data_IF_359813063098
#
_entry.id   IF_359813063098
#
_cell.length_a   1.000
_cell.length_b   1.000
_cell.length_c   1.000
_cell.angle_alpha   90.00
_cell.angle_beta   90.00
_cell.angle_gamma   90.00
#
_symmetry.space_group_name_H-M   'P 1'
#
loop_
_entity.id
_entity.type
_entity.pdbx_description
1 polymer ?
#
# COMPACT_ATOMS: atom_id res chain seq x y z
N UNK A 1 -0.31 11.46 -3.41
CA UNK A 1 0.02 12.04 -4.58
C UNK A 1 0.34 13.62 -4.21
N UNK A 2 0.11 14.38 -3.58
CA UNK A 2 0.43 15.74 -3.18
C UNK A 2 2.16 15.60 -3.05
N UNK A 3 2.35 15.27 -2.30
CA UNK A 3 3.60 15.26 -1.37
C UNK A 3 5.13 14.48 -2.25
N UNK A 4 4.58 14.00 -3.29
CA UNK A 4 5.39 13.56 -4.06
C UNK A 4 5.04 14.09 -5.27
N UNK A 5 4.57 14.67 -6.14
CA UNK A 5 4.10 14.87 -7.53
C UNK A 5 4.08 16.42 -7.52
N UNK A 6 3.70 17.25 -6.43
CA UNK A 6 3.73 18.75 -6.01
C UNK A 6 5.08 19.23 -6.15
N UNK A 7 5.50 20.31 -6.64
CA UNK A 7 6.79 20.84 -6.26
C UNK A 7 7.01 21.59 -4.82
N UNK A 8 5.80 22.13 -4.88
CA UNK A 8 5.76 23.03 -3.44
C UNK A 8 5.65 22.29 -2.28
N UNK A 9 5.03 20.77 -2.25
CA UNK A 9 5.00 20.66 -1.39
C UNK A 9 5.80 18.80 -1.11
N UNK A 10 6.39 18.39 -2.34
CA UNK A 10 6.90 17.69 -2.63
C UNK A 10 8.16 17.24 -1.41
N UNK A 11 7.88 15.95 -0.50
CA UNK A 11 8.32 15.56 0.37
C UNK A 11 9.23 14.18 0.22
N UNK A 12 8.74 13.43 -0.98
CA UNK A 12 9.30 12.03 -1.42
C UNK A 12 9.57 11.83 -2.69
N UNK A 13 10.38 11.46 -3.04
CA UNK A 13 10.84 11.11 -4.47
C UNK A 13 9.51 10.22 -5.42
N UNK A 14 9.37 9.51 -4.48
CA UNK A 14 8.07 8.90 -5.28
C UNK A 14 6.93 7.87 -3.75
N UNK A 15 6.14 7.15 -4.58
CA UNK A 15 4.79 6.96 -3.53
C UNK A 15 5.56 4.93 -3.85
N UNK A 16 5.53 4.46 -3.33
CA UNK A 16 5.71 2.97 -3.21
C UNK A 16 4.28 2.15 -2.82
N UNK A 17 3.63 1.68 -3.06
CA UNK A 17 2.33 0.90 -2.96
C UNK A 17 2.79 -0.72 -3.07
N UNK A 18 2.93 -1.70 -2.17
CA UNK A 18 2.95 -2.80 -1.74
C UNK A 18 2.32 -3.47 -0.81
N UNK A 19 1.74 -4.93 -1.45
CA UNK A 19 0.96 -5.71 -0.66
C UNK A 19 1.30 -7.28 -0.50
N UNK A 20 1.14 -8.04 0.57
CA UNK A 20 1.47 -9.53 0.78
C UNK A 20 0.80 -9.96 -0.60
N UNK A 21 1.81 -10.89 -0.85
CA UNK A 21 0.81 -12.09 -1.42
C UNK A 21 0.40 -13.05 -0.37
N UNK A 22 -0.80 -13.38 -0.44
CA UNK A 22 -1.49 -14.00 0.25
C UNK A 22 -2.17 -15.11 -1.11
N UNK A 23 -1.82 -16.46 -0.74
CA UNK A 23 -2.04 -17.60 -2.01
C UNK A 23 -3.71 -17.92 -1.65
N UNK A 24 -4.91 -17.44 -1.74
CA UNK A 24 -6.02 -17.58 -1.53
C UNK A 24 -6.24 -19.26 -1.92
N UNK A 25 -6.35 -19.93 -1.11
CA UNK A 25 -6.51 -21.58 -1.60
C UNK A 25 -4.92 -22.96 -1.94
N UNK A 26 -5.28 -23.53 -2.73
CA UNK A 26 -4.53 -24.07 -2.85
C UNK A 26 -3.78 -23.47 -3.86
N UNK A 27 -1.95 -23.48 -3.92
CA UNK A 27 -1.29 -22.64 -4.81
C UNK A 27 -1.46 -23.18 -6.47
N UNK A 28 -2.18 -21.39 -6.91
CA UNK A 28 -2.13 -21.52 -8.16
C UNK A 28 -0.94 -21.90 -9.03
N UNK A 29 -1.27 -22.98 -9.35
CA UNK A 29 -0.09 -23.61 -10.51
C UNK A 29 0.79 -22.69 -10.87
N UNK A 30 1.68 -23.37 -11.65
CA UNK A 30 2.43 -22.65 -12.98
C UNK A 30 1.56 -22.03 -13.92
N UNK A 31 1.50 -20.57 -13.54
CA UNK A 31 0.74 -19.98 -14.71
C UNK A 31 1.91 -19.24 -15.93
N UNK A 32 0.98 -19.70 -16.79
CA UNK A 32 2.18 -19.74 -18.08
C UNK A 32 2.25 -17.58 -18.07
N UNK A 33 3.16 -17.09 -18.58
CA UNK A 33 3.24 -15.49 -18.42
C UNK A 33 4.41 -14.92 -17.82
N UNK A 34 4.30 -13.78 -18.38
CA UNK A 34 5.83 -13.14 -17.62
C UNK A 34 5.41 -12.56 -15.64
N UNK A 35 7.04 -12.17 -14.97
CA UNK A 35 6.36 -12.04 -14.12
C UNK A 35 5.15 -11.07 -13.94
N UNK A 36 5.41 -10.26 -14.35
CA UNK A 36 3.52 -8.64 -14.22
C UNK A 36 2.73 -9.42 -14.42
N UNK A 37 2.73 -10.35 -15.30
CA UNK A 37 1.14 -11.04 -15.94
C UNK A 37 0.79 -11.85 -14.58
N UNK A 38 1.65 -12.63 -13.90
CA UNK A 38 1.12 -13.12 -12.46
C UNK A 38 1.00 -12.49 -11.51
N UNK A 39 1.30 -11.33 -11.00
CA UNK A 39 1.18 -10.12 -10.17
C UNK A 39 -0.19 -9.34 -10.34
N UNK A 40 -0.48 -9.01 -11.81
CA UNK A 40 -2.02 -8.20 -12.22
C UNK A 40 -2.89 -8.24 -10.98
N UNK A 41 -2.97 -9.58 -10.94
CA UNK A 41 -4.44 -9.81 -9.90
C UNK A 41 -4.44 -9.60 -8.66
N UNK A 42 -3.50 -9.82 -8.23
CA UNK A 42 -2.76 -9.13 -6.52
C UNK A 42 -3.29 -7.77 -6.73
N UNK A 43 -3.06 -7.16 -7.41
CA UNK A 43 -2.47 -5.44 -7.05
C UNK A 43 -3.77 -5.06 -8.10
N UNK A 44 -4.60 -5.70 -8.58
CA UNK A 44 -5.74 -5.14 -9.61
C UNK A 44 -6.49 -4.26 -8.30
N UNK A 45 -6.89 -4.64 -7.60
CA UNK A 45 -7.61 -3.38 -6.42
C UNK A 45 -7.51 -2.34 -5.97
N UNK A 46 -5.77 -2.33 -5.83
CA UNK A 46 -4.89 -1.05 -5.90
C UNK A 46 -4.66 -0.73 -7.22
N UNK A 47 -4.51 -0.80 -8.01
CA UNK A 47 -4.74 -0.17 -9.17
C UNK A 47 -6.50 0.73 -9.74
N UNK A 48 -7.58 -0.30 -9.11
CA UNK A 48 -8.51 0.21 -9.44
C UNK A 48 -8.95 1.49 -8.22
N UNK A 49 -8.34 1.58 -7.04
CA UNK A 49 -8.24 2.61 -6.35
C UNK A 49 -7.20 3.91 -6.27
N UNK A 50 -6.05 3.74 -7.23
CA UNK A 50 -5.45 4.71 -7.59
C UNK A 50 -6.07 5.33 -9.07
N UNK A 51 -6.21 4.66 -9.63
CA UNK A 51 -7.16 5.14 -10.86
C UNK A 51 -8.01 6.38 -10.13
N UNK A 52 -8.95 5.92 -9.63
CA UNK A 52 -9.88 6.73 -8.71
C UNK A 52 -9.18 8.03 -8.25
N UNK A 53 -8.34 7.70 -7.25
CA UNK A 53 -7.48 9.32 -6.71
C UNK A 53 -6.49 9.35 -7.68
N UNK A 54 -6.29 9.57 -8.83
CA UNK A 54 -5.54 10.25 -9.76
C UNK A 54 -6.55 11.15 -10.50
N UNK A 55 -7.72 10.54 -10.86
CA UNK A 55 -8.93 10.95 -11.68
C UNK A 55 -9.14 12.50 -10.40
N UNK A 56 -10.11 12.29 -9.41
CA UNK A 56 -9.92 13.10 -8.33
C UNK A 56 -8.72 14.06 -8.17
N UNK A 57 -7.44 14.21 -8.01
CA UNK A 57 -6.70 14.79 -7.74
C UNK A 57 -6.59 15.26 -9.38
N UNK A 58 -6.65 14.80 -9.95
CA UNK A 58 -6.66 15.24 -11.81
C UNK A 58 -7.92 17.20 -11.56
N UNK A 59 -9.07 16.29 -11.54
CA UNK A 59 -10.40 17.13 -11.78
C UNK A 59 -10.21 18.54 -10.60
N UNK A 60 -9.35 18.48 -9.72
CA UNK A 60 -8.87 19.55 -8.11
C UNK A 60 -8.75 20.41 -8.70
N UNK A 61 -7.38 19.82 -9.69
CA UNK A 61 -6.53 20.97 -10.58
C UNK A 61 -6.79 21.49 -11.46
N UNK A 62 -7.46 20.92 -12.05
CA UNK A 62 -8.36 22.22 -13.24
C UNK A 62 -8.98 23.03 -12.70
N UNK A 63 -9.92 22.50 -11.53
CA UNK A 63 -10.56 23.56 -11.28
C UNK A 63 -9.67 24.55 -10.72
N UNK A 64 -8.13 24.22 -10.36
CA UNK A 64 -7.39 25.12 -9.47
C UNK A 64 -6.00 25.79 -10.73
N UNK A 65 -5.82 26.10 -12.13
CA UNK A 65 -5.13 26.13 -12.89
C UNK A 65 -3.89 25.58 -12.65
N UNK A 66 -3.45 24.39 -12.21
CA UNK A 66 -2.31 23.83 -12.42
C UNK A 66 -1.53 22.59 -13.50
N UNK A 67 -1.74 23.43 -14.70
CA UNK A 67 -1.58 21.53 -15.79
C UNK A 67 0.08 21.52 -15.14
N UNK A 68 0.04 20.20 -15.39
CA UNK A 68 1.19 19.22 -14.46
C UNK A 68 2.00 18.82 -16.08
N UNK A 69 1.13 18.25 -17.12
CA UNK A 69 1.35 17.47 -18.28
C UNK A 69 0.68 18.23 -19.34
N UNK A 70 1.01 19.31 -19.82
CA UNK A 70 0.76 20.20 -21.11
C UNK A 70 -0.78 20.43 -21.11
N UNK A 71 -2.08 19.57 -22.35
CA UNK A 71 -3.00 20.04 -22.65
C UNK A 71 -3.66 18.84 -22.44
N UNK A 72 -3.15 17.74 -22.01
CA UNK A 72 -3.39 16.73 -21.51
C UNK A 72 -3.42 16.09 -20.07
N UNK A 73 -4.95 15.64 -19.27
CA UNK A 73 -5.46 15.37 -18.14
C UNK A 73 -3.94 13.87 -17.49
N UNK A 74 -3.35 13.99 -17.01
CA UNK A 74 -2.77 13.01 -16.40
C UNK A 74 -3.58 11.59 -15.72
N UNK A 75 -3.08 10.53 -16.70
CA UNK A 75 -3.71 8.94 -16.30
C UNK A 75 -2.93 8.57 -14.62
N UNK A 76 -3.41 8.08 -14.55
CA UNK A 76 -2.22 6.89 -13.56
C UNK A 76 -1.13 5.98 -14.24
N UNK A 77 -1.16 6.09 -15.68
CA UNK A 77 -0.15 5.31 -16.30
C UNK A 77 1.00 6.24 -16.62
N UNK A 78 0.55 7.61 -16.74
CA UNK A 78 1.30 8.49 -16.72
C UNK A 78 2.75 8.73 -15.37
N UNK A 79 1.92 8.63 -14.42
CA UNK A 79 3.08 8.74 -13.16
C UNK A 79 3.32 7.20 -12.56
N UNK A 80 2.74 5.89 -13.11
CA UNK A 80 3.81 4.99 -13.76
C UNK A 80 5.02 5.32 -14.21
N UNK A 81 4.68 5.52 -15.57
CA UNK A 81 5.89 5.64 -16.56
C UNK A 81 6.94 6.57 -16.13
N UNK A 82 7.05 7.53 -15.54
CA UNK A 82 7.46 8.43 -14.64
C UNK A 82 8.28 8.40 -13.08
N UNK A 83 7.82 6.91 -12.80
CA UNK A 83 8.15 6.57 -11.81
C UNK A 83 7.46 7.27 -10.29
N UNK A 84 6.85 8.00 -10.44
CA UNK A 84 6.14 8.77 -9.16
C UNK A 84 5.57 7.92 -8.55
N UNK A 85 5.12 6.42 -8.99
CA UNK A 85 4.20 5.85 -8.60
C UNK A 85 4.87 4.27 -8.80
N UNK A 86 5.36 3.38 -7.67
CA UNK A 86 5.40 2.16 -8.21
C UNK A 86 4.60 1.01 -7.26
N UNK A 87 4.12 0.60 -8.29
CA UNK A 87 3.32 -0.89 -7.46
C UNK A 87 3.92 -1.95 -7.26
N UNK A 88 4.76 -2.39 -6.41
CA UNK A 88 5.55 -3.53 -6.56
C UNK A 88 5.05 -4.83 -5.75
N UNK A 89 5.23 -6.06 -5.89
CA UNK A 89 5.48 -6.95 -4.85
C UNK A 89 6.58 -6.88 -3.73
N UNK A 90 6.28 -7.23 -2.16
CA UNK A 90 7.06 -7.26 -1.13
C UNK A 90 8.50 -7.73 -1.54
N UNK A 91 8.43 -8.46 -2.10
CA UNK A 91 9.60 -9.53 -2.41
C UNK A 91 10.67 -8.46 -3.33
N UNK A 92 10.62 -7.61 -3.99
CA UNK A 92 11.42 -6.75 -4.36
C UNK A 92 11.36 -5.38 -3.80
N UNK A 93 10.91 -5.01 -2.66
CA UNK A 93 11.63 -4.33 -1.31
C UNK A 93 12.84 -4.95 -0.71
N UNK A 94 13.01 -6.11 -0.59
CA UNK A 94 13.83 -6.96 -0.19
C UNK A 94 15.57 -6.71 -0.68
N UNK A 95 16.40 -6.46 -0.02
CA UNK A 95 17.87 -6.04 -0.26
C UNK A 95 18.32 -4.68 -0.51
N UNK A 96 16.96 -3.91 -0.81
CA UNK A 96 17.24 -2.40 -1.39
C UNK A 96 16.99 -1.17 0.15
N UNK A 97 17.73 -0.47 0.43
CA UNK A 97 17.86 0.77 0.65
C UNK A 97 16.70 1.60 -0.26
N UNK A 98 15.57 2.21 0.47
CA UNK A 98 14.47 3.27 0.30
C UNK A 98 14.45 5.02 1.01
N UNK A 99 15.33 5.36 0.08
CA UNK A 99 15.51 6.82 0.63
C UNK A 99 14.38 7.95 0.05
N UNK A 100 13.70 8.66 1.42
CA UNK A 100 12.99 9.47 0.63
C UNK A 100 11.93 9.10 -0.34
N UNK A 101 10.93 7.68 0.28
CA UNK A 101 10.29 7.14 -0.09
C UNK A 101 8.93 7.48 0.82
N UNK A 102 7.90 7.47 -0.12
CA UNK A 102 6.91 7.39 0.76
C UNK A 102 5.86 5.58 0.60
N UNK A 103 6.08 4.95 1.52
CA UNK A 103 6.04 3.40 1.45
C UNK A 103 4.48 3.21 1.62
N UNK A 104 3.16 2.69 0.92
CA UNK A 104 2.31 1.97 1.31
C UNK A 104 2.45 0.37 1.54
N UNK A 105 2.57 -0.37 2.59
CA UNK A 105 2.44 -1.65 2.52
C UNK A 105 0.58 -2.00 3.50
N UNK A 106 -0.26 -2.74 2.24
CA UNK A 106 -1.73 -2.65 2.40
C UNK A 106 -1.85 -3.99 2.66
N UNK A 107 -2.96 -4.55 3.51
CA UNK A 107 -3.15 -6.29 3.97
C UNK A 107 -1.44 -6.58 4.55
N UNK A 108 -1.09 -5.68 5.68
CA UNK A 108 -0.21 -5.74 6.07
C UNK A 108 -0.29 -7.04 7.36
N UNK A 109 -1.77 -6.98 8.02
CA UNK A 109 -1.50 -8.45 8.97
C UNK A 109 -0.93 -9.40 8.06
N UNK A 110 -1.32 -9.94 6.98
CA UNK A 110 -0.75 -10.74 6.41
C UNK A 110 1.09 -11.06 6.17
N UNK A 111 1.86 -10.46 7.19
CA UNK A 111 3.28 -10.40 7.41
C UNK A 111 3.40 -11.02 8.48
N UNK A 112 4.65 -11.82 8.16
CA UNK A 112 5.35 -12.43 9.41
C UNK A 112 5.70 -11.50 10.76
N UNK A 113 5.92 -11.37 11.77
CA UNK A 113 7.08 -10.50 12.51
C UNK A 113 8.27 -10.61 11.75
N UNK A 114 8.57 -11.15 10.98
CA UNK A 114 10.22 -11.32 10.44
C UNK A 114 10.14 -10.38 9.19
N UNK A 115 8.96 -10.77 8.23
CA UNK A 115 8.79 -9.86 7.42
C UNK A 115 8.76 -8.39 7.64
N UNK A 116 7.74 -8.24 8.69
CA UNK A 116 7.53 -6.47 8.97
C UNK A 116 8.66 -5.81 9.28
N UNK A 117 9.51 -6.60 10.12
CA UNK A 117 11.05 -6.39 10.34
C UNK A 117 11.53 -6.16 9.16
N UNK A 118 12.14 -6.84 8.49
CA UNK A 118 12.66 -7.00 7.17
C UNK A 118 12.26 -5.61 6.52
N UNK A 119 11.00 -5.22 6.45
CA UNK A 119 10.79 -4.30 5.44
C UNK A 119 10.75 -2.64 6.21
N UNK A 120 10.69 -2.78 7.55
CA UNK A 120 10.78 -1.48 8.23
C UNK A 120 12.12 -0.77 8.44
N UNK A 121 13.36 -1.80 8.15
CA UNK A 121 14.79 -1.89 8.18
C UNK A 121 15.28 -1.71 7.04
N UNK A 122 14.32 -1.42 5.73
CA UNK A 122 14.57 -0.76 4.52
C UNK A 122 14.61 1.00 4.52
N UNK A 123 13.75 1.36 5.19
CA UNK A 123 13.40 2.44 5.61
C UNK A 123 14.91 3.19 5.72
N UNK A 124 14.82 4.37 4.40
CA UNK A 124 16.52 5.35 4.36
C UNK A 124 15.47 6.59 5.10
N UNK A 125 17.00 7.41 4.83
CA UNK A 125 16.59 8.32 5.18
C UNK A 125 15.27 9.48 4.74
N UNK A 126 14.36 10.11 5.24
CA UNK A 126 13.34 10.89 4.90
C UNK A 126 12.11 9.70 4.63
N UNK A 127 12.31 8.42 4.45
CA UNK A 127 11.72 7.62 4.45
C UNK A 127 10.27 7.60 5.43
N UNK A 128 8.94 7.60 4.92
CA UNK A 128 7.64 7.49 5.40
C UNK A 128 6.74 5.71 5.16
N UNK A 129 6.76 5.33 6.07
CA UNK A 129 6.31 3.86 6.21
C UNK A 129 4.59 3.77 6.45
N UNK A 130 3.46 3.41 5.72
CA UNK A 130 2.23 3.58 6.83
C UNK A 130 1.92 1.99 6.17
N UNK A 131 1.56 1.22 7.35
CA UNK A 131 0.89 -0.40 7.41
C UNK A 131 -1.06 -0.07 7.44
N UNK A 132 -1.13 -0.64 6.63
CA UNK A 132 -2.84 -0.55 6.79
C UNK A 132 -3.27 -2.13 6.58
N UNK A 133 -4.19 -2.66 7.32
CA UNK A 133 -4.80 -3.69 7.37
C UNK A 133 -5.62 -3.77 8.24
N UNK A 134 -5.90 -5.03 8.93
CA UNK A 134 -7.20 -5.61 9.39
C UNK A 134 -6.84 -6.71 10.61
N UNK A 135 -5.98 -6.56 11.73
CA UNK A 135 -6.09 -7.99 12.16
C UNK A 135 -6.90 -9.15 12.45
N UNK A 136 -7.76 -8.72 12.27
CA UNK A 136 -9.04 -10.05 12.32
C UNK A 136 -9.35 -10.67 10.72
N UNK A 137 -8.92 -9.82 9.84
CA UNK A 137 -8.96 -10.61 8.43
C UNK A 137 -7.23 -11.10 7.92
N UNK A 138 -7.17 -12.30 8.34
CA UNK A 138 -5.70 -12.76 8.63
C UNK A 138 -5.99 -14.21 7.03
N UNK A 139 -5.68 -14.20 5.77
CA UNK A 139 -5.44 -15.41 5.12
C UNK A 139 -4.41 -16.40 5.32
N UNK A 140 -3.32 -15.98 6.07
CA UNK A 140 -2.61 -16.95 6.28
C UNK A 140 -2.32 -17.56 7.64
N UNK A 141 -2.51 -19.40 7.67
CA UNK A 141 -2.94 -20.03 8.56
C UNK A 141 -2.15 -20.25 10.06
N UNK A 142 -0.89 -19.82 9.98
CA UNK A 142 -0.23 -20.02 10.86
C UNK A 142 0.07 -18.43 11.49
N UNK A 143 -0.42 -17.51 11.27
CA UNK A 143 -0.98 -15.99 12.28
C UNK A 143 -2.06 -15.99 12.64
N UNK A 144 -2.30 -15.25 13.86
CA UNK A 144 -3.53 -14.52 14.39
C UNK A 144 -3.37 -12.98 14.50
N UNK A 145 -4.51 -12.44 15.15
CA UNK A 145 -4.38 -11.28 15.49
C UNK A 145 -3.33 -10.59 16.27
N UNK A 146 -2.52 -11.24 17.07
CA UNK A 146 -1.75 -11.16 17.99
C UNK A 146 -0.49 -11.23 17.98
N UNK A 147 -0.21 -12.28 17.14
CA UNK A 147 0.98 -12.95 16.37
C UNK A 147 1.36 -12.47 15.02
N UNK A 148 0.40 -11.16 14.43
CA UNK A 148 0.92 -11.17 12.80
C UNK A 148 1.87 -9.73 12.73
N UNK A 149 2.95 -9.21 12.15
CA UNK A 149 3.50 -8.50 12.04
C UNK A 149 2.88 -7.19 12.11
N UNK A 150 1.50 -6.31 11.97
CA UNK A 150 1.25 -5.19 11.95
C UNK A 150 0.72 -5.07 13.71
N UNK A 151 -0.01 -6.44 14.11
CA UNK A 151 -0.37 -5.86 15.62
C UNK A 151 0.87 -5.90 16.72
N UNK A 152 2.00 -6.62 16.06
CA UNK A 152 3.51 -6.83 16.57
C UNK A 152 4.15 -5.69 16.80
N UNK A 153 4.19 -5.11 15.22
CA UNK A 153 4.48 -3.89 15.36
C UNK A 153 3.64 -2.72 16.02
N UNK A 154 2.77 -2.60 15.87
CA UNK A 154 2.19 -1.35 16.68
C UNK A 154 2.30 -1.82 18.11
N UNK A 155 2.13 -2.77 18.88
CA UNK A 155 2.53 -3.18 20.19
C UNK A 155 3.87 -2.93 20.72
N UNK A 156 5.23 -3.04 20.01
CA UNK A 156 6.48 -3.16 20.41
C UNK A 156 6.51 -1.72 20.05
N UNK A 157 6.18 -0.86 19.23
CA UNK A 157 6.78 0.36 18.62
C UNK A 157 5.69 1.39 18.89
N UNK A 158 4.48 1.18 19.67
CA UNK A 158 3.57 2.75 19.86
C UNK A 158 4.03 3.35 20.84
N UNK A 159 5.04 3.15 21.59
CA UNK A 159 6.00 4.38 22.36
C UNK A 159 6.80 4.90 21.77
N UNK A 160 7.52 4.78 20.72
CA UNK A 160 8.59 5.53 20.04
C UNK A 160 7.87 6.90 19.08
N UNK A 161 8.62 7.81 19.18
CA UNK A 161 8.34 9.22 18.89
C UNK A 161 8.27 9.05 17.12
N UNK A 162 8.70 8.39 16.30
CA UNK A 162 8.86 8.10 15.20
C UNK A 162 7.42 7.35 14.78
N UNK A 163 6.23 7.18 15.30
CA UNK A 163 5.79 6.01 15.37
C UNK A 163 4.16 6.76 15.45
N UNK A 164 3.27 6.75 14.89
CA UNK A 164 1.48 6.66 15.20
C UNK A 164 0.47 5.10 15.21
N UNK A 165 -0.02 5.26 15.98
CA UNK A 165 -1.17 4.27 15.62
C UNK A 165 -2.69 4.82 15.72
N UNK A 166 -3.47 4.69 14.82
CA UNK A 166 -4.85 4.91 14.68
C UNK A 166 -5.06 3.64 14.85
N UNK A 167 -6.41 3.35 15.20
CA UNK A 167 -7.43 1.93 15.11
C UNK A 167 -8.72 2.48 14.64
N UNK A 168 -9.12 2.43 13.37
CA UNK A 168 -10.50 2.71 13.21
C UNK A 168 -11.76 1.77 13.48
N UNK A 169 -12.66 2.46 14.65
CA UNK A 169 -13.88 1.72 14.98
C UNK A 169 -14.85 1.53 14.42
N UNK A 170 -15.04 2.36 13.15
CA UNK A 170 -16.22 2.18 11.72
C UNK A 170 -15.52 1.96 10.64
N UNK A 171 -16.53 1.18 9.74
CA UNK A 171 -16.31 0.58 8.85
C UNK A 171 -17.42 1.62 8.03
N UNK A 172 -16.80 1.92 6.55
CA UNK A 172 -17.53 2.95 5.93
C UNK A 172 -18.07 1.66 4.91
N UNK A 173 -18.69 0.42 5.05
CA UNK A 173 -19.01 -0.39 4.46
C UNK A 173 -20.79 -0.33 3.88
N UNK A 174 -21.17 -1.43 3.20
CA UNK A 174 -22.13 -1.47 3.05
C UNK A 174 -23.13 -2.57 4.22
N UNK A 175 -24.70 -2.06 4.42
CA UNK A 175 -25.14 -3.30 5.21
C UNK A 175 -24.71 -4.68 5.82
N UNK A 176 -24.76 -4.85 4.58
CA UNK A 176 -24.80 -6.69 4.18
C UNK A 176 -23.39 -6.91 4.60
N UNK A 177 -22.17 -6.01 4.41
CA UNK A 177 -20.99 -6.20 4.60
C UNK A 177 -20.70 -6.36 6.13
N UNK A 178 -21.55 -5.56 6.71
CA UNK A 178 -20.98 -4.79 7.96
C UNK A 178 -22.43 -6.25 8.86
N UNK A 179 -23.16 -6.26 8.53
CA UNK A 179 -23.68 -7.91 8.83
C UNK A 179 -22.87 -8.98 8.48
N UNK A 180 -22.67 -9.25 7.35
CA UNK A 180 -21.05 -10.26 7.26
C UNK A 180 -20.18 -10.13 8.45
N UNK A 181 -19.81 -9.11 8.64
CA UNK A 181 -18.60 -9.00 9.45
C UNK A 181 -18.92 -8.92 11.17
N UNK A 182 -20.23 -9.18 11.31
CA UNK A 182 -20.65 -9.62 12.84
C UNK A 182 -21.02 -10.85 12.87
N UNK A 183 -21.41 -11.72 11.94
CA UNK A 183 -21.89 -13.03 12.00
C UNK A 183 -20.44 -14.07 11.39
N UNK A 184 -19.31 -13.36 10.66
CA UNK A 184 -18.47 -15.03 10.25
C UNK A 184 -17.07 -14.38 10.85
#
# INVERSE_FOLDING_TARGET
LNQVVESDTQRYSRLVISRPISPLGKDIGFLPGSKADKFNPWMQPIYDNMEILVNQHTENKNANNGKIFGKKTPQLQDYLDFGFIELEPLTYIRGRSLPKQYIIIDEAQNLTPHEMKTIITRAGKDTKIVLTGDPYQIDIPYLDSESNGLSMAAEKMKTERLVGHVTLEKGERSELADLAAKYF
#
